data_IF_319371800837
#
_entry.id   IF_319371800837
#
_cell.length_a   1.000
_cell.length_b   1.000
_cell.length_c   1.000
_cell.angle_alpha   90.00
_cell.angle_beta   90.00
_cell.angle_gamma   90.00
#
_symmetry.space_group_name_H-M   'P 1'
#
loop_
_entity.id
_entity.type
_entity.pdbx_description
1 polymer ?
#
# COMPACT_ATOMS: atom_id res chain seq x y z
N UNK A 1 22.70 16.41 17.05
CA UNK A 1 21.85 16.12 18.01
C UNK A 1 20.30 16.57 17.51
N UNK A 2 19.49 15.91 17.26
CA UNK A 2 18.82 15.13 17.37
C UNK A 2 18.44 13.72 16.34
N UNK A 3 18.98 12.68 16.96
CA UNK A 3 19.11 11.27 15.65
C UNK A 3 17.70 10.58 15.54
N UNK A 4 17.23 10.32 15.11
CA UNK A 4 15.57 9.77 14.97
C UNK A 4 15.32 8.57 15.42
N UNK A 5 14.28 8.60 16.03
CA UNK A 5 14.15 7.47 16.88
C UNK A 5 12.58 6.67 16.22
N UNK A 6 11.69 7.56 15.12
CA UNK A 6 10.80 7.16 14.31
C UNK A 6 10.52 6.10 13.08
N UNK A 7 11.60 5.35 12.92
CA UNK A 7 10.97 4.99 11.70
C UNK A 7 11.48 3.18 11.86
N UNK A 8 11.25 2.55 13.02
CA UNK A 8 11.54 1.21 13.18
C UNK A 8 9.94 0.02 13.83
N UNK A 9 8.98 0.95 13.19
CA UNK A 9 7.67 0.32 13.36
C UNK A 9 6.97 -0.44 12.16
N UNK A 10 6.77 -1.40 11.72
CA UNK A 10 5.34 -2.07 10.98
C UNK A 10 5.72 -3.38 10.70
N UNK A 11 6.56 -3.61 10.50
CA UNK A 11 6.92 -5.66 10.42
C UNK A 11 6.21 -6.26 11.43
N UNK A 12 6.59 -5.66 12.73
CA UNK A 12 5.99 -6.53 14.02
C UNK A 12 4.19 -6.30 14.01
N UNK A 13 3.73 -5.79 13.29
CA UNK A 13 1.97 -5.42 13.32
C UNK A 13 1.53 -6.49 12.54
N UNK A 14 2.90 -6.89 11.68
CA UNK A 14 1.79 -7.99 10.51
C UNK A 14 2.09 -9.49 10.79
N UNK A 15 0.72 -10.24 10.54
CA UNK A 15 0.76 -11.89 11.25
C UNK A 15 1.90 -12.24 10.08
N UNK A 16 2.48 -12.88 10.11
CA UNK A 16 3.60 -14.02 9.46
C UNK A 16 2.79 -15.38 8.78
N UNK A 17 1.77 -15.75 9.20
CA UNK A 17 1.27 -16.60 9.10
C UNK A 17 0.01 -16.47 7.72
N UNK A 18 -0.97 -15.29 8.07
CA UNK A 18 -1.65 -14.97 7.18
C UNK A 18 -1.07 -13.53 6.12
N UNK A 19 0.07 -13.14 6.72
CA UNK A 19 0.58 -11.63 5.70
C UNK A 19 -0.65 -10.71 6.03
N UNK A 20 -1.18 -10.30 6.88
CA UNK A 20 -1.91 -9.37 7.08
C UNK A 20 -1.87 -8.67 8.39
N UNK A 21 -2.37 -7.21 8.79
CA UNK A 21 -2.45 -6.57 9.73
C UNK A 21 -3.01 -7.20 10.65
N UNK A 22 -2.81 -7.34 12.15
CA UNK A 22 -3.32 -8.24 13.24
C UNK A 22 -4.43 -7.71 13.22
N UNK A 23 -5.67 -8.50 13.21
CA UNK A 23 -7.16 -8.18 13.96
C UNK A 23 -7.10 -8.71 15.23
N UNK A 24 -6.87 -9.74 15.52
CA UNK A 24 -6.97 -10.28 17.43
C UNK A 24 -5.36 -11.17 17.11
N UNK A 25 -3.60 -10.66 17.37
CA UNK A 25 -2.63 -10.78 17.95
C UNK A 25 -2.98 -11.43 18.99
N UNK A 26 -1.88 -13.00 18.84
CA UNK A 26 -1.57 -14.31 19.63
C UNK A 26 -0.28 -14.23 19.63
N UNK A 27 0.57 -14.47 21.21
CA UNK A 27 1.80 -14.85 21.10
C UNK A 27 1.87 -16.56 21.35
N UNK A 28 2.26 -16.91 20.53
CA UNK A 28 2.73 -18.68 21.27
C UNK A 28 3.64 -18.83 21.77
N UNK A 29 4.18 -20.37 22.29
CA UNK A 29 5.01 -20.80 23.32
C UNK A 29 6.38 -20.46 22.37
N UNK A 30 5.93 -20.83 21.17
CA UNK A 30 7.74 -20.54 19.94
C UNK A 30 8.66 -18.99 19.86
N UNK A 31 7.47 -17.87 20.43
CA UNK A 31 7.61 -16.65 20.95
C UNK A 31 7.53 -15.40 19.85
N UNK A 32 5.97 -16.40 18.83
CA UNK A 32 5.84 -15.13 17.37
C UNK A 32 4.43 -15.17 17.93
N UNK A 33 4.11 -14.35 16.96
CA UNK A 33 2.80 -13.71 17.15
C UNK A 33 2.22 -14.17 15.95
N UNK A 34 0.84 -14.39 16.02
CA UNK A 34 0.01 -15.24 15.35
C UNK A 34 -1.44 -14.22 15.06
N UNK A 35 -2.10 -14.70 14.31
CA UNK A 35 -3.60 -13.92 13.93
C UNK A 35 -4.13 -15.17 14.44
N UNK A 36 -5.03 -14.97 15.46
CA UNK A 36 -6.07 -16.05 16.16
C UNK A 36 -6.15 -17.07 15.12
N UNK A 37 -7.38 -16.57 14.58
CA UNK A 37 -8.08 -17.48 13.61
C UNK A 37 -7.65 -18.31 12.60
N UNK A 38 -6.17 -17.77 12.18
CA UNK A 38 -5.28 -18.41 11.42
C UNK A 38 -4.36 -19.61 11.99
N UNK A 39 -3.66 -19.24 13.16
CA UNK A 39 -2.81 -20.00 13.90
C UNK A 39 -3.63 -20.82 14.87
N UNK A 40 -4.87 -21.42 15.22
CA UNK A 40 -5.86 -21.95 15.69
C UNK A 40 -5.91 -22.96 14.74
N UNK A 41 -6.31 -22.91 13.55
CA UNK A 41 -6.66 -23.65 12.41
C UNK A 41 -5.37 -24.50 11.91
N UNK A 42 -4.24 -23.84 12.33
CA UNK A 42 -2.97 -24.11 11.67
C UNK A 42 -2.84 -25.43 13.01
N UNK A 43 -2.91 -24.95 13.66
CA UNK A 43 -2.46 -25.87 15.07
C UNK A 43 -3.40 -27.44 15.20
N UNK A 44 -4.67 -27.09 14.52
CA UNK A 44 -5.64 -28.56 14.71
C UNK A 44 -5.11 -29.42 13.74
N UNK A 45 -4.53 -28.91 12.26
CA UNK A 45 -4.38 -29.29 11.31
C UNK A 45 -3.03 -30.02 11.45
N UNK A 46 -2.11 -29.21 11.76
CA UNK A 46 -0.37 -29.66 11.87
C UNK A 46 0.54 -29.84 13.38
N UNK A 47 0.13 -29.26 14.62
CA UNK A 47 0.05 -29.45 15.65
C UNK A 47 1.76 -28.88 16.05
N UNK A 48 1.69 -27.56 14.88
CA UNK A 48 3.43 -27.35 14.97
C UNK A 48 3.12 -25.75 14.77
N UNK A 49 4.38 -25.08 14.87
CA UNK A 49 4.59 -23.46 14.72
C UNK A 49 4.72 -23.82 12.87
N UNK A 50 4.35 -22.55 12.22
CA UNK A 50 4.16 -22.59 11.04
C UNK A 50 5.64 -21.70 10.78
N UNK A 51 5.93 -21.37 11.31
CA UNK A 51 7.46 -20.62 11.60
C UNK A 51 8.95 -21.82 12.32
N UNK A 52 8.87 -21.70 12.81
CA UNK A 52 9.98 -23.11 13.70
C UNK A 52 9.86 -24.42 13.71
N UNK A 53 8.08 -25.16 13.50
CA UNK A 53 8.24 -26.63 13.44
C UNK A 53 8.25 -26.79 14.48
N UNK A 54 8.45 -26.21 15.51
CA UNK A 54 8.27 -26.50 17.28
C UNK A 54 6.57 -26.72 17.36
N UNK A 55 6.56 -27.97 18.41
CA UNK A 55 4.94 -28.25 18.38
C UNK A 55 4.25 -26.71 19.05
N UNK A 56 3.24 -27.07 18.87
CA UNK A 56 2.11 -25.55 19.64
C UNK A 56 0.76 -26.44 19.95
N UNK A 57 0.27 -25.91 21.18
CA UNK A 57 -1.17 -25.85 21.78
C UNK A 57 -1.93 -25.16 21.65
N UNK A 58 -3.49 -25.19 21.47
CA UNK A 58 -4.37 -23.82 21.34
C UNK A 58 -4.05 -23.39 22.48
N UNK A 59 -4.06 -24.02 23.48
CA UNK A 59 -4.16 -23.57 25.22
C UNK A 59 -2.76 -23.22 25.60
N UNK A 60 -1.85 -22.77 24.69
CA UNK A 60 -0.35 -22.13 24.75
C UNK A 60 -0.49 -20.82 24.24
N UNK A 61 -1.48 -20.68 23.72
CA UNK A 61 -2.08 -19.13 22.64
C UNK A 61 -2.07 -18.28 23.93
N UNK A 62 -1.50 -16.93 23.71
CA UNK A 62 -2.04 -15.90 24.63
C UNK A 62 -1.96 -14.14 24.16
N UNK A 63 -3.20 -13.57 24.74
CA UNK A 63 -3.42 -12.52 23.91
C UNK A 63 -2.35 -11.36 24.12
N UNK A 64 -1.68 -10.94 22.48
CA UNK A 64 -0.92 -10.59 22.46
C UNK A 64 -1.56 -8.64 22.47
N UNK A 65 -1.51 -7.80 23.55
CA UNK A 65 -2.34 -6.92 23.74
C UNK A 65 -1.50 -5.53 22.99
N UNK A 66 0.48 -6.08 23.45
CA UNK A 66 1.25 -5.09 23.10
C UNK A 66 0.84 -4.68 21.18
N UNK A 67 1.24 -5.78 20.94
CA UNK A 67 1.17 -5.72 19.66
C UNK A 67 -0.51 -5.40 18.88
N UNK A 68 -1.34 -5.44 19.38
CA UNK A 68 -2.72 -5.24 19.34
C UNK A 68 -3.04 -3.52 19.57
N UNK A 69 -2.56 -2.93 20.80
CA UNK A 69 -2.13 -1.60 21.16
C UNK A 69 -1.91 -0.86 20.20
N UNK A 70 -0.35 -1.11 19.77
CA UNK A 70 0.70 -0.44 18.38
C UNK A 70 -0.03 -0.63 17.25
N UNK A 71 -1.00 -1.48 17.36
CA UNK A 71 -2.05 -1.36 15.81
C UNK A 71 -2.96 -0.76 15.93
N UNK A 72 -3.58 -0.39 17.31
CA UNK A 72 -4.61 0.60 17.00
C UNK A 72 -4.20 2.18 17.24
N UNK A 73 -2.69 2.40 17.81
CA UNK A 73 -1.83 3.52 17.34
C UNK A 73 -1.44 3.93 16.25
N UNK A 74 -1.36 2.82 15.56
CA UNK A 74 -1.43 3.08 13.81
C UNK A 74 -2.46 3.47 13.23
N UNK A 75 -3.80 2.64 13.54
CA UNK A 75 -5.00 2.94 13.19
C UNK A 75 -5.52 4.11 13.51
N UNK A 76 -5.17 4.27 14.30
CA UNK A 76 -5.65 6.12 15.05
C UNK A 76 -4.38 6.85 14.86
N UNK A 77 -3.44 6.75 13.99
CA UNK A 77 -2.58 7.76 13.51
C UNK A 77 -2.86 8.09 12.06
N UNK A 78 -3.73 6.34 10.89
CA UNK A 78 -4.42 6.71 9.93
C UNK A 78 -5.66 7.81 10.12
N UNK A 79 -5.96 7.40 11.47
CA UNK A 79 -7.45 8.76 11.92
C UNK A 79 -7.12 9.81 11.87
N UNK A 80 -6.22 10.52 12.30
CA UNK A 80 -5.59 11.56 12.49
C UNK A 80 -6.60 12.66 11.03
N UNK A 81 -7.16 13.78 11.90
CA UNK A 81 -8.35 14.35 11.17
C UNK A 81 -7.85 15.00 9.45
N UNK A 82 -6.63 15.11 9.43
CA UNK A 82 -5.66 15.78 8.04
C UNK A 82 -5.72 14.77 7.14
N UNK A 83 -6.09 13.63 7.52
CA UNK A 83 -6.04 12.16 6.64
C UNK A 83 -7.31 12.02 6.06
N UNK A 84 -8.73 12.73 6.55
CA UNK A 84 -9.65 12.02 6.36
C UNK A 84 -10.77 12.84 5.44
N UNK A 85 -11.30 12.16 4.56
CA UNK A 85 -12.47 12.85 3.84
C UNK A 85 -13.71 12.10 3.59
N UNK A 86 -14.80 13.10 4.00
CA UNK A 86 -15.60 12.51 3.73
C UNK A 86 -16.47 12.92 2.28
N UNK A 87 -16.95 11.36 1.71
CA UNK A 87 -17.84 11.34 0.69
C UNK A 87 -18.86 12.20 0.32
N UNK A 88 -19.22 12.78 -0.88
CA UNK A 88 -20.16 13.91 -0.78
C UNK A 88 -20.14 15.55 -0.47
N UNK A 89 -19.54 15.78 0.69
CA UNK A 89 -18.92 16.85 1.71
C UNK A 89 -17.39 17.27 1.00
N UNK A 90 -16.46 16.46 1.15
CA UNK A 90 -15.47 17.20 0.67
C UNK A 90 -14.95 16.70 -0.54
N UNK A 91 -15.00 15.48 -0.88
CA UNK A 91 -15.25 14.87 -2.50
C UNK A 91 -15.99 14.21 -3.31
N UNK A 92 -16.27 14.41 -4.32
CA UNK A 92 -17.16 13.93 -4.69
C UNK A 92 -16.95 12.78 -5.68
N UNK A 93 -17.02 11.66 -5.84
CA UNK A 93 -16.97 10.73 -6.54
C UNK A 93 -17.93 10.51 -8.25
N UNK A 94 -17.27 10.76 -9.26
CA UNK A 94 -18.23 10.04 -10.68
C UNK A 94 -18.63 8.52 -10.35
N UNK A 95 -19.73 8.70 -11.47
CA UNK A 95 -20.81 7.25 -11.35
C UNK A 95 -19.90 6.24 -11.58
N UNK A 96 -19.15 6.46 -13.05
CA UNK A 96 -19.28 5.41 -13.70
C UNK A 96 -17.42 4.96 -13.18
N UNK A 97 -16.88 4.31 -12.96
CA UNK A 97 -15.38 3.62 -12.35
C UNK A 97 -14.55 3.42 -13.94
N UNK A 98 -13.55 4.25 -14.09
CA UNK A 98 -12.90 4.55 -15.00
C UNK A 98 -11.83 2.91 -15.29
N UNK A 99 -12.14 2.01 -14.22
CA UNK A 99 -11.54 0.97 -13.93
C UNK A 99 -12.11 0.02 -12.61
N UNK A 100 -12.07 -1.16 -13.48
CA UNK A 100 -12.19 -2.48 -12.27
C UNK A 100 -11.25 -3.34 -12.64
N UNK A 101 -10.89 -3.76 -11.44
CA UNK A 101 -9.90 -4.97 -11.79
C UNK A 101 -9.91 -5.85 -10.43
N UNK A 102 -9.78 -6.98 -10.40
CA UNK A 102 -10.22 -7.69 -9.13
C UNK A 102 -11.09 -7.53 -8.41
N UNK A 103 -10.39 -6.97 -7.11
CA UNK A 103 -11.04 -6.40 -5.88
C UNK A 103 -11.20 -4.88 -5.87
N UNK A 104 -10.75 -4.60 -6.93
CA UNK A 104 -10.30 -2.79 -6.94
C UNK A 104 -11.08 -2.12 -8.39
N UNK A 105 -11.67 -0.79 -7.58
CA UNK A 105 -11.65 -0.20 -8.21
C UNK A 105 -11.42 1.57 -8.87
N UNK A 106 -11.39 2.08 -9.82
CA UNK A 106 -10.84 3.26 -9.72
C UNK A 106 -12.04 4.30 -10.34
N UNK A 107 -12.37 5.63 -9.54
CA UNK A 107 -13.10 6.63 -9.85
C UNK A 107 -12.42 7.57 -10.39
N UNK A 108 -13.07 8.36 -11.28
CA UNK A 108 -12.50 10.09 -11.18
C UNK A 108 -13.23 10.50 -9.53
N UNK A 109 -12.45 12.11 -9.27
CA UNK A 109 -12.93 12.17 -7.83
C UNK A 109 -12.48 13.69 -8.29
N UNK A 110 -13.30 14.46 -7.64
CA UNK A 110 -13.19 15.97 -7.47
C UNK A 110 -13.44 16.69 -6.15
N UNK A 111 -12.62 17.68 -6.16
CA UNK A 111 -13.11 18.47 -4.67
C UNK A 111 -13.64 19.14 -4.87
N UNK A 112 -14.94 18.92 -3.63
CA UNK A 112 -15.59 20.24 -3.01
C UNK A 112 -15.13 21.35 -2.20
N UNK A 113 -14.28 21.22 -1.25
CA UNK A 113 -14.02 22.21 -0.04
C UNK A 113 -12.91 22.94 -1.00
N UNK A 114 -12.27 22.61 -1.82
CA UNK A 114 -10.94 23.17 -2.31
C UNK A 114 -10.83 23.85 -3.54
N UNK A 115 -11.13 25.16 -3.83
CA UNK A 115 -10.41 25.91 -5.14
C UNK A 115 -8.94 25.49 -5.54
N UNK A 116 -8.80 25.33 -7.12
CA UNK A 116 -7.78 24.97 -7.17
C UNK A 116 -7.00 23.98 -6.94
N UNK A 117 -7.67 22.62 -6.55
CA UNK A 117 -7.24 21.48 -5.98
C UNK A 117 -6.69 20.29 -7.23
N UNK A 118 -5.47 19.67 -7.16
CA UNK A 118 -5.51 18.73 -8.26
C UNK A 118 -6.52 18.03 -8.69
N UNK A 119 -6.11 17.56 -9.97
CA UNK A 119 -6.82 16.20 -10.22
C UNK A 119 -6.84 15.07 -9.38
N UNK A 120 -7.76 14.33 -9.17
CA UNK A 120 -7.91 13.24 -8.28
C UNK A 120 -8.49 11.92 -8.46
N UNK A 121 -8.09 10.44 -7.79
CA UNK A 121 -9.11 9.28 -8.20
C UNK A 121 -9.62 9.10 -7.15
N UNK A 122 -10.75 8.22 -6.92
CA UNK A 122 -10.85 7.50 -5.66
C UNK A 122 -10.69 6.20 -5.89
N UNK A 123 -9.36 5.51 -5.21
CA UNK A 123 -8.94 3.88 -5.76
C UNK A 123 -10.18 3.28 -4.51
N UNK A 124 -11.27 2.69 -4.65
CA UNK A 124 -11.60 1.82 -3.68
C UNK A 124 -11.13 0.43 -3.77
N UNK A 125 -10.93 -0.52 -2.89
CA UNK A 125 -10.26 -1.67 -2.27
C UNK A 125 -11.09 -2.64 -1.94
N UNK A 126 -11.60 -3.65 -1.89
CA UNK A 126 -12.15 -4.66 -1.55
C UNK A 126 -11.69 -5.63 -0.49
N UNK A 127 -11.93 -6.15 0.24
CA UNK A 127 -11.16 -7.86 0.76
C UNK A 127 -10.44 -7.05 2.01
N UNK A 128 -10.05 -8.53 2.43
CA UNK A 128 -9.48 -8.67 3.96
C UNK A 128 -8.35 -7.88 3.90
N UNK A 129 -7.92 -7.64 2.91
CA UNK A 129 -6.13 -7.56 2.16
C UNK A 129 -5.98 -5.84 2.27
N UNK A 130 -7.76 -5.26 2.09
CA UNK A 130 -7.58 -3.74 1.65
C UNK A 130 -7.25 -2.75 2.70
N UNK A 131 -7.23 -2.90 4.04
CA UNK A 131 -6.78 -2.20 5.20
C UNK A 131 -5.09 -2.29 5.20
N UNK A 132 -4.24 -3.53 4.44
CA UNK A 132 -3.19 -3.52 4.52
C UNK A 132 -2.20 -2.70 3.28
N UNK A 133 -3.13 -2.71 2.56
CA UNK A 133 -2.23 -2.37 1.42
C UNK A 133 -2.90 -0.69 1.31
N UNK A 134 -4.03 -0.51 1.91
CA UNK A 134 -4.35 1.20 2.11
C UNK A 134 -3.20 1.79 3.26
N UNK A 135 -2.66 1.12 4.01
CA UNK A 135 -2.02 1.53 5.12
C UNK A 135 -0.64 1.45 4.57
N UNK A 136 0.12 1.02 3.68
CA UNK A 136 1.45 0.96 3.34
C UNK A 136 0.87 2.19 1.54
N UNK A 137 0.33 2.38 1.26
CA UNK A 137 -0.47 2.92 0.47
C UNK A 137 -0.29 4.81 0.89
N UNK A 138 -0.58 5.19 2.17
CA UNK A 138 -0.23 6.51 2.59
C UNK A 138 0.90 6.43 3.65
N UNK A 139 1.56 5.26 4.65
CA UNK A 139 3.13 5.22 4.40
C UNK A 139 4.06 5.89 3.87
N UNK A 140 3.83 5.28 2.78
CA UNK A 140 5.17 5.26 1.28
C UNK A 140 4.49 6.72 0.77
N UNK A 141 3.55 7.59 0.91
CA UNK A 141 3.65 8.77 0.23
C UNK A 141 3.90 9.89 0.59
N UNK A 142 5.16 10.13 0.76
CA UNK A 142 5.73 10.70 1.00
C UNK A 142 6.98 11.16 0.04
N UNK A 143 6.88 9.72 -0.41
CA UNK A 143 8.29 9.96 -1.40
C UNK A 143 7.68 10.55 -2.94
N UNK A 144 8.45 11.30 -3.67
CA UNK A 144 8.18 11.79 -5.15
C UNK A 144 7.78 11.04 -6.30
N UNK A 145 8.64 10.25 -5.92
CA UNK A 145 8.52 8.82 -7.47
C UNK A 145 7.20 7.43 -6.43
N UNK A 146 6.75 7.63 -5.46
CA UNK A 146 5.35 6.94 -5.70
C UNK A 146 3.98 7.57 -5.11
N UNK A 147 3.17 7.02 -5.54
CA UNK A 147 1.79 7.67 -5.93
C UNK A 147 1.51 8.30 -4.60
N UNK A 148 0.67 9.61 -4.80
CA UNK A 148 0.72 10.43 -3.77
C UNK A 148 -0.85 9.94 -3.20
N UNK A 149 -0.91 9.37 -1.84
CA UNK A 149 -2.36 9.59 -0.85
C UNK A 149 -2.70 10.32 -0.12
N UNK A 150 -3.66 11.05 -0.89
CA UNK A 150 -3.86 12.61 0.41
C UNK A 150 -4.36 11.65 1.27
N UNK A 151 -5.38 10.80 1.83
CA UNK A 151 -6.03 10.34 2.72
C UNK A 151 -7.28 9.42 2.15
N UNK A 152 -8.16 8.57 3.28
CA UNK A 152 -9.18 7.72 3.05
C UNK A 152 -10.30 8.61 3.37
N UNK A 153 -11.40 7.94 2.62
CA UNK A 153 -12.49 8.75 2.54
C UNK A 153 -13.57 7.71 3.09
N UNK A 154 -14.74 8.44 3.04
CA UNK A 154 -15.59 7.63 4.39
C UNK A 154 -16.94 8.13 4.12
N UNK A 155 -17.96 7.78 4.22
CA UNK A 155 -18.39 6.56 4.33
C UNK A 155 -17.45 4.95 3.82
N UNK A 156 -17.32 4.26 3.92
CA UNK A 156 -17.16 2.98 3.43
C UNK A 156 -18.04 1.69 3.71
N UNK A 157 -18.38 1.01 3.10
CA UNK A 157 -18.72 -0.39 3.47
C UNK A 157 -18.12 -1.20 4.28
N UNK A 158 -18.73 -2.36 4.97
CA UNK A 158 -17.51 -3.08 5.99
C UNK A 158 -16.49 -3.71 4.88
N UNK A 159 -15.25 -3.87 5.43
CA UNK A 159 -14.12 -4.44 4.42
C UNK A 159 -13.56 -4.09 3.24
N UNK A 160 -14.67 -2.82 3.41
CA UNK A 160 -13.90 -1.84 2.04
C UNK A 160 -13.06 -0.72 2.70
N UNK A 161 -12.08 0.06 1.57
CA UNK A 161 -11.28 1.10 2.01
C UNK A 161 -11.45 1.39 0.76
N UNK A 162 -11.74 3.44 0.61
CA UNK A 162 -11.88 4.29 -0.35
C UNK A 162 -10.25 4.85 -0.24
N UNK A 163 -9.67 5.26 -1.01
CA UNK A 163 -8.26 6.15 -0.68
C UNK A 163 -8.43 7.11 -1.70
N UNK A 164 -7.95 8.73 -1.91
CA UNK A 164 -7.86 9.65 -2.64
C UNK A 164 -6.62 9.84 -2.78
N UNK A 165 -6.36 9.94 -4.36
CA UNK A 165 -5.02 9.59 -4.86
C UNK A 165 -5.06 10.73 -5.81
N UNK A 166 -3.53 10.94 -6.18
CA UNK A 166 -3.51 12.08 -6.89
C UNK A 166 -3.59 10.88 -8.47
N UNK A 167 -4.21 11.98 -9.42
CA UNK A 167 -4.57 11.25 -11.15
C UNK A 167 -3.71 11.87 -12.04
N UNK A 168 -3.00 10.39 -12.30
CA UNK A 168 -2.16 10.52 -13.65
C UNK A 168 -2.86 10.35 -14.84
N UNK A 169 -2.64 11.82 -15.21
CA UNK A 169 -3.17 11.83 -16.87
C UNK A 169 -2.60 11.45 -17.74
N UNK A 170 -1.56 10.80 -18.14
CA UNK A 170 -0.77 10.35 -18.84
C UNK A 170 -0.65 8.75 -19.41
N UNK A 171 -1.79 8.21 -18.01
CA UNK A 171 -2.13 6.88 -17.82
C UNK A 171 -0.68 5.73 -17.24
N UNK A 172 -0.56 4.81 -17.86
CA UNK A 172 0.19 3.70 -17.09
C UNK A 172 1.76 3.86 -18.36
N UNK A 173 2.82 3.49 -17.57
CA UNK A 173 4.04 3.78 -18.76
C UNK A 173 4.09 2.29 -19.63
N UNK A 174 3.50 1.33 -19.43
CA UNK A 174 2.76 0.37 -20.13
C UNK A 174 1.85 0.78 -21.67
N UNK A 175 0.50 2.08 -21.30
CA UNK A 175 0.38 2.58 -22.38
C UNK A 175 1.08 3.21 -23.42
N UNK A 176 1.85 4.26 -22.41
CA UNK A 176 2.64 4.79 -22.73
C UNK A 176 3.89 4.11 -24.09
N UNK A 177 4.05 3.24 -23.74
CA UNK A 177 5.18 2.40 -24.45
C UNK A 177 4.98 1.49 -25.56
N UNK A 178 3.11 1.84 -25.60
CA UNK A 178 2.76 0.59 -27.11
C UNK A 178 2.15 1.88 -27.85
N UNK A 179 2.39 3.49 -27.20
CA UNK A 179 1.53 4.39 -27.91
C UNK A 179 2.51 4.66 -28.98
N UNK A 180 2.23 4.07 -30.24
CA UNK A 180 3.19 4.84 -31.81
C UNK A 180 1.90 6.16 -32.05
N UNK A 181 3.26 7.40 -31.66
CA UNK A 181 4.05 8.08 -32.10
C UNK A 181 4.93 8.50 -30.64
N UNK A 182 4.25 8.08 -30.02
CA UNK A 182 5.19 8.70 -28.24
C UNK A 182 5.94 7.93 -27.79
N UNK A 183 6.14 6.69 -28.34
CA UNK A 183 7.54 5.88 -27.75
C UNK A 183 8.41 6.95 -26.64
N UNK A 184 8.92 6.97 -25.98
CA UNK A 184 9.84 7.59 -25.67
C UNK A 184 11.60 7.05 -26.05
N UNK A 185 11.74 8.51 -26.62
CA UNK A 185 13.97 8.23 -26.67
C UNK A 185 14.38 7.21 -25.43
N UNK A 186 16.01 6.58 -25.80
CA UNK A 186 16.68 6.77 -24.61
C UNK A 186 17.13 7.42 -23.41
N UNK A 187 17.13 8.76 -24.04
CA UNK A 187 17.42 9.97 -22.51
C UNK A 187 16.50 9.68 -22.15
N UNK A 188 15.09 9.68 -22.37
CA UNK A 188 13.77 9.90 -21.68
C UNK A 188 13.49 8.41 -20.88
N UNK A 189 13.85 7.26 -21.22
CA UNK A 189 13.93 5.91 -20.82
C UNK A 189 14.96 5.65 -19.39
N UNK A 190 15.72 6.54 -19.61
CA UNK A 190 16.49 6.44 -18.50
C UNK A 190 16.24 7.89 -17.62
N UNK A 191 15.73 8.50 -17.54
CA UNK A 191 15.25 8.95 -16.47
C UNK A 191 14.01 8.54 -15.98
N UNK A 192 13.18 8.29 -16.66
CA UNK A 192 11.84 7.53 -16.08
C UNK A 192 13.08 6.00 -15.12
N UNK A 193 13.31 5.44 -15.81
CA UNK A 193 14.19 4.38 -15.37
C UNK A 193 15.04 4.92 -13.56
N UNK A 194 15.59 6.06 -13.66
CA UNK A 194 16.13 6.56 -12.37
C UNK A 194 15.51 7.05 -11.26
N UNK A 195 14.02 7.52 -11.93
CA UNK A 195 13.21 7.95 -10.85
C UNK A 195 12.70 6.41 -10.36
N UNK A 196 12.35 5.50 -11.24
CA UNK A 196 11.81 3.87 -10.79
C UNK A 196 12.57 3.46 -9.43
N UNK A 197 14.12 3.24 -9.89
CA UNK A 197 14.82 3.02 -8.91
C UNK A 197 14.79 3.94 -7.63
N UNK A 198 14.97 5.17 -7.67
CA UNK A 198 15.11 6.00 -6.50
C UNK A 198 13.70 5.31 -5.60
N UNK A 199 12.23 5.26 -5.95
CA UNK A 199 11.23 4.68 -5.52
C UNK A 199 11.70 3.64 -4.87
N UNK A 200 12.15 2.38 -5.56
CA UNK A 200 12.45 0.93 -5.18
C UNK A 200 13.49 0.88 -4.14
N UNK A 201 14.33 1.92 -4.25
CA UNK A 201 15.34 1.95 -2.86
C UNK A 201 14.97 2.66 -1.49
N UNK A 202 13.27 3.60 -1.95
CA UNK A 202 13.05 4.30 -0.74
C UNK A 202 12.12 3.21 -0.44
N UNK A 203 11.47 1.97 -0.99
CA UNK A 203 10.86 0.71 -0.35
C UNK A 203 11.73 -0.32 0.37
N UNK A 204 12.87 -0.53 -0.23
CA UNK A 204 13.85 -1.38 0.30
C UNK A 204 14.13 -0.63 1.88
N UNK A 205 14.56 0.30 1.96
CA UNK A 205 14.75 0.86 3.34
C UNK A 205 13.87 1.00 4.07
N UNK A 206 12.08 1.19 3.47
CA UNK A 206 10.81 0.53 4.63
C UNK A 206 10.82 -0.49 4.79
N UNK A 207 11.68 -1.53 4.39
CA UNK A 207 11.70 -2.85 3.89
C UNK A 207 10.34 -3.56 3.01
N UNK A 208 9.76 -2.74 2.42
CA UNK A 208 8.97 -2.99 1.61
C UNK A 208 9.41 -3.89 0.15
N UNK A 209 8.67 -4.82 0.17
CA UNK A 209 9.06 -5.80 -1.60
C UNK A 209 7.62 -5.06 -2.18
N UNK A 210 7.99 -5.14 -3.27
CA UNK A 210 7.09 -4.13 -3.90
C UNK A 210 5.79 -5.49 -4.75
N UNK A 211 6.59 -6.67 -4.93
CA UNK A 211 6.22 -8.40 -5.29
C UNK A 211 5.26 -7.87 -6.53
N UNK A 212 5.23 -6.93 -7.03
CA UNK A 212 4.77 -7.05 -8.82
C UNK A 212 4.96 -5.69 -9.33
N UNK A 213 6.34 -5.28 -9.51
CA UNK A 213 6.90 -4.43 -10.70
C UNK A 213 6.84 -4.45 -11.85
N UNK A 214 6.29 -3.96 -12.57
CA UNK A 214 5.73 -4.05 -14.05
C UNK A 214 5.77 -2.75 -14.90
N UNK A 215 5.71 -2.03 -15.82
CA UNK A 215 5.32 -0.94 -16.08
C UNK A 215 3.85 -0.61 -16.61
N UNK A 216 2.68 -1.49 -16.24
CA UNK A 216 1.42 -1.50 -16.04
C UNK A 216 1.36 -0.73 -14.21
N UNK A 217 2.18 -1.32 -13.39
CA UNK A 217 1.81 -0.37 -12.21
C UNK A 217 2.85 0.81 -11.95
N UNK A 218 3.23 1.22 -13.03
CA UNK A 218 4.02 2.26 -13.34
C UNK A 218 3.51 3.99 -13.59
N UNK A 219 2.74 5.00 -13.26
CA UNK A 219 1.93 6.11 -14.02
C UNK A 219 2.98 6.88 -13.92
N UNK A 220 2.76 7.45 -15.51
CA UNK A 220 3.40 8.43 -15.85
C UNK A 220 2.24 9.69 -15.63
N UNK A 221 3.42 10.77 -14.94
CA UNK A 221 2.18 12.16 -14.60
C UNK A 221 2.56 13.13 -15.37
N UNK A 222 3.79 13.31 -15.97
CA UNK A 222 4.17 14.15 -16.98
C UNK A 222 5.31 13.59 -18.18
N UNK A 223 4.87 13.73 -19.69
CA UNK A 223 5.32 13.03 -20.63
C UNK A 223 5.91 14.48 -21.45
N UNK A 224 7.14 14.05 -21.55
CA UNK A 224 8.11 15.74 -22.57
C UNK A 224 8.84 14.66 -23.28
N UNK A 225 8.60 14.35 -24.33
CA UNK A 225 9.37 14.05 -25.93
C UNK A 225 10.70 14.53 -26.07
N UNK A 226 10.85 15.56 -25.75
CA UNK A 226 11.79 16.17 -25.72
C UNK A 226 13.05 16.90 -24.86
N UNK A 227 12.51 16.63 -23.99
CA UNK A 227 13.51 16.85 -22.10
C UNK A 227 13.41 16.41 -20.83
N UNK A 228 13.98 14.98 -21.49
CA UNK A 228 14.09 14.19 -20.16
C UNK A 228 13.24 14.63 -18.44
N UNK A 229 14.44 15.28 -18.27
CA UNK A 229 13.89 16.20 -17.37
C UNK A 229 12.47 17.04 -16.75
N UNK A 230 11.83 16.91 -18.03
CA UNK A 230 10.20 17.31 -17.37
C UNK A 230 9.12 15.92 -17.36
N UNK A 231 9.73 14.77 -17.30
CA UNK A 231 9.28 13.78 -17.26
C UNK A 231 9.26 13.50 -16.14
N UNK A 232 7.85 12.74 -15.77
CA UNK A 232 7.53 12.22 -14.24
C UNK A 232 6.66 11.08 -14.60
N UNK A 233 7.40 10.01 -13.44
CA UNK A 233 6.87 8.86 -13.17
C UNK A 233 6.54 8.25 -11.69
N UNK A 234 5.27 7.56 -11.20
CA UNK A 234 5.36 7.35 -10.16
C UNK A 234 5.29 5.70 -9.97
N UNK A 235 6.06 5.47 -9.03
CA UNK A 235 5.55 3.50 -8.87
C UNK A 235 3.97 3.60 -8.10
N UNK A 236 3.34 2.69 -8.42
CA UNK A 236 1.30 3.06 -7.69
C UNK A 236 1.54 0.54 -7.81
N UNK A 237 0.22 0.47 -6.83
CA UNK A 237 -0.23 -0.82 -6.94
C UNK A 237 0.83 -1.54 -6.71
N UNK A 238 1.34 -1.63 -5.04
CA UNK A 238 1.86 -2.48 -4.55
C UNK A 238 0.92 -3.86 -4.20
N UNK A 239 1.76 -4.60 -4.95
CA UNK A 239 1.54 -6.12 -4.45
C UNK A 239 1.84 -6.99 -3.82
N UNK A 240 1.90 -6.26 -2.25
CA UNK A 240 2.60 -6.93 -1.07
C UNK A 240 2.21 -8.16 -0.93
N UNK A 241 3.22 -8.92 -1.51
CA UNK A 241 4.31 -9.95 -1.21
C UNK A 241 5.35 -10.34 -0.28
N UNK A 242 5.78 -10.85 1.15
CA UNK A 242 7.18 -10.13 1.05
C UNK A 242 7.10 -12.30 0.94
N UNK A 243 8.46 -12.36 0.23
CA UNK A 243 9.19 -13.53 0.44
C UNK A 243 10.78 -13.00 1.13
N UNK A 244 10.54 -14.32 2.32
CA UNK A 244 11.52 -14.37 3.46
C UNK A 244 12.65 -15.12 2.66
N UNK A 245 13.91 -14.49 2.58
CA UNK A 245 15.13 -14.87 2.64
C UNK A 245 15.99 -15.75 1.45
N UNK A 246 16.68 -15.18 0.77
CA UNK A 246 17.97 -15.36 -0.18
C UNK A 246 19.07 -14.22 -0.18
N UNK A 247 19.50 -14.56 1.29
CA UNK A 247 21.34 -14.37 1.61
C UNK A 247 21.71 -15.41 2.45
N UNK A 248 22.09 -16.50 1.79
CA UNK A 248 22.85 -17.19 2.26
C UNK A 248 23.92 -17.07 1.22
#
# INVERSE_FOLDING_TARGET
MTCGTEHQMNDSLICPLTQQLFSVPVLADDGYTYEESAIVKWIQENHTSPKTRQNLSVEGLRPNRLIKSLIEEFENSLRSVDYRFKLDVDVRKERNAIFHINTKSIFRAHWITRRNAPPTILLKMNGVRAKREASFCVQLSRHPHIIRTYGMVEPTPQDSIMLLQEYAPEGSLHDLLDDQPRVPDEMILIEMFSQITDAMTYLAHNHVTHGDLACRNILVFRFNKYKPEDNLVKLTDFGLTRHSSIYL
#
